data_IF_111289151811
#
_entry.id   IF_111289151811
#
_cell.length_a   1.000
_cell.length_b   1.000
_cell.length_c   1.000
_cell.angle_alpha   90.00
_cell.angle_beta   90.00
_cell.angle_gamma   90.00
#
_symmetry.space_group_name_H-M   'P 1'
#
loop_
_entity.id
_entity.type
_entity.pdbx_description
1 polymer ?
#
# COMPACT_ATOMS: atom_id res chain seq x y z
N UNK A 1 16.07 3.89 -3.32
CA UNK A 1 14.92 4.24 -2.76
C UNK A 1 13.91 5.61 -2.62
N UNK A 2 12.97 5.86 -3.00
CA UNK A 2 12.55 6.90 -3.49
C UNK A 2 12.48 8.25 -2.29
N UNK A 3 12.97 7.37 -0.86
CA UNK A 3 13.23 8.13 0.22
C UNK A 3 14.15 9.49 -0.18
N UNK A 4 15.32 8.70 -0.49
CA UNK A 4 16.44 9.84 -1.07
C UNK A 4 16.03 11.30 -1.68
N UNK A 5 14.78 11.14 -2.37
CA UNK A 5 14.39 12.31 -3.27
C UNK A 5 13.75 13.07 -2.42
N UNK A 6 12.84 12.78 -1.19
CA UNK A 6 12.40 13.21 -0.18
C UNK A 6 13.48 14.28 0.48
N UNK A 7 14.36 13.60 1.28
CA UNK A 7 15.29 13.74 1.79
C UNK A 7 16.14 15.07 1.13
N UNK A 8 16.46 14.88 -0.05
CA UNK A 8 17.14 15.97 -0.80
C UNK A 8 16.68 17.25 -1.36
N UNK A 9 15.13 17.27 -1.33
CA UNK A 9 14.08 18.34 -1.41
C UNK A 9 13.95 18.69 0.01
N UNK A 10 14.16 18.62 1.02
CA UNK A 10 13.89 19.12 2.49
C UNK A 10 15.25 20.21 2.72
N UNK A 11 14.83 21.61 3.02
CA UNK A 11 15.82 22.63 3.37
C UNK A 11 16.99 22.33 3.99
N UNK A 12 17.44 21.25 5.12
CA UNK A 12 18.48 21.01 5.86
C UNK A 12 18.62 19.20 5.67
N UNK A 13 18.13 18.75 4.22
CA UNK A 13 17.99 17.82 4.32
C UNK A 13 17.79 16.22 5.30
N UNK A 14 19.19 15.53 5.61
CA UNK A 14 18.72 14.75 6.66
C UNK A 14 18.64 15.60 8.32
N UNK A 15 18.88 16.42 8.29
CA UNK A 15 19.04 17.33 9.47
C UNK A 15 17.77 18.49 9.69
N UNK A 16 16.93 18.41 8.83
CA UNK A 16 15.31 18.61 8.67
C UNK A 16 14.81 18.73 9.78
N UNK A 17 14.01 19.45 11.04
CA UNK A 17 13.51 19.38 11.75
C UNK A 17 12.16 18.65 11.21
N UNK A 18 11.29 17.72 11.60
CA UNK A 18 9.99 17.49 11.56
C UNK A 18 9.73 17.50 12.90
N UNK A 19 8.50 18.48 12.10
CA UNK A 19 8.12 19.21 13.52
C UNK A 19 6.65 18.11 13.50
N UNK A 20 5.92 18.15 14.94
CA UNK A 20 4.86 17.37 15.65
C UNK A 20 3.80 16.31 14.59
N UNK A 21 4.43 14.92 14.44
CA UNK A 21 3.59 14.24 13.52
C UNK A 21 4.54 14.29 11.81
N UNK A 22 5.42 15.17 12.00
CA UNK A 22 5.53 15.08 10.88
C UNK A 22 5.26 16.75 9.57
N UNK A 23 4.28 17.28 10.58
CA UNK A 23 3.35 17.99 9.64
C UNK A 23 3.61 19.06 8.53
N UNK A 24 5.30 19.26 8.62
CA UNK A 24 5.31 19.55 7.37
C UNK A 24 5.92 18.69 6.18
N UNK A 25 4.78 17.65 6.00
CA UNK A 25 5.20 16.48 5.12
C UNK A 25 4.17 16.00 4.55
N UNK A 26 3.85 15.98 3.33
CA UNK A 26 2.34 15.36 2.81
C UNK A 26 2.25 13.79 3.16
N UNK A 27 0.94 13.36 2.68
CA UNK A 27 0.85 12.01 3.25
C UNK A 27 1.71 10.81 2.89
N UNK A 28 1.30 11.24 1.23
CA UNK A 28 2.24 10.42 1.04
C UNK A 28 4.38 10.42 1.20
N UNK A 29 4.52 11.33 1.20
CA UNK A 29 6.30 11.42 1.71
C UNK A 29 6.40 11.09 3.35
N UNK A 30 5.81 11.22 4.03
CA UNK A 30 5.26 10.31 5.12
C UNK A 30 5.40 8.64 5.38
N UNK A 31 4.46 8.29 4.34
CA UNK A 31 4.01 7.37 4.34
C UNK A 31 5.48 6.25 3.29
N UNK A 32 6.36 6.71 2.68
CA UNK A 32 7.52 6.68 1.46
C UNK A 32 8.80 6.45 2.93
N UNK A 33 8.83 7.65 4.03
CA UNK A 33 9.74 7.59 4.93
C UNK A 33 9.46 6.52 5.80
N UNK A 34 7.98 6.30 6.32
CA UNK A 34 7.92 4.95 6.95
C UNK A 34 8.17 3.87 6.35
N UNK A 35 8.00 3.45 4.99
CA UNK A 35 8.47 2.24 4.48
C UNK A 35 10.04 2.22 4.31
N UNK A 36 10.55 3.16 4.21
CA UNK A 36 12.43 3.33 4.62
C UNK A 36 12.54 3.34 5.85
N UNK A 37 12.18 3.04 6.53
CA UNK A 37 12.32 3.14 8.29
C UNK A 37 12.03 1.53 8.10
N UNK A 38 10.92 1.14 7.45
CA UNK A 38 10.55 -0.93 8.18
C UNK A 38 11.78 -1.24 6.89
N UNK A 39 12.36 -0.55 5.84
CA UNK A 39 13.21 -1.45 5.08
C UNK A 39 14.64 -1.59 5.64
N UNK A 40 14.91 -0.38 6.60
CA UNK A 40 16.22 -0.35 7.42
C UNK A 40 16.19 -1.77 8.26
N UNK A 41 15.38 -1.59 9.02
CA UNK A 41 15.01 -2.38 9.87
C UNK A 41 15.02 -4.04 9.80
N UNK A 42 15.02 -4.57 8.32
CA UNK A 42 15.08 -5.80 7.86
C UNK A 42 14.17 -6.76 8.16
N UNK A 43 12.84 -6.52 8.39
CA UNK A 43 12.11 -7.46 9.31
C UNK A 43 11.59 -8.49 8.10
N UNK A 44 11.39 -9.78 8.70
CA UNK A 44 11.18 -11.33 8.12
C UNK A 44 9.42 -10.93 7.49
N UNK A 45 8.81 -10.69 8.31
CA UNK A 45 7.12 -10.20 8.47
C UNK A 45 6.68 -8.60 8.27
N UNK A 46 6.33 -8.42 7.07
CA UNK A 46 5.46 -6.83 6.86
C UNK A 46 4.16 -7.04 6.84
N UNK A 47 3.82 -6.40 7.90
CA UNK A 47 1.97 -6.14 7.96
C UNK A 47 2.03 -4.62 7.58
N UNK A 48 1.29 -4.60 6.81
CA UNK A 48 0.51 -3.63 6.16
C UNK A 48 -0.69 -2.65 6.48
N UNK A 49 -1.32 -2.00 6.94
CA UNK A 49 -2.78 -1.58 7.22
C UNK A 49 -2.68 -0.36 6.21
N UNK A 50 -3.30 -0.47 4.98
CA UNK A 50 -3.50 0.27 3.81
C UNK A 50 -4.48 1.34 3.58
N UNK A 51 -4.54 2.22 4.43
CA UNK A 51 -5.45 3.33 5.05
C UNK A 51 -5.07 4.72 4.26
N UNK A 52 -4.78 4.76 2.79
CA UNK A 52 -4.14 5.90 1.92
C UNK A 52 -5.24 6.54 0.98
N UNK A 53 -6.01 7.37 1.46
CA UNK A 53 -6.80 8.20 0.83
C UNK A 53 -6.51 9.86 0.16
N UNK A 54 -6.46 9.93 -0.87
CA UNK A 54 -6.12 11.14 -0.98
C UNK A 54 -4.66 11.54 -1.32
N UNK A 55 -4.29 10.72 -1.92
CA UNK A 55 -2.22 11.08 -3.37
C UNK A 55 -2.40 11.18 -4.14
N UNK A 56 -1.64 12.14 -4.68
CA UNK A 56 -1.92 11.99 -6.83
C UNK A 56 -1.41 10.65 -7.37
N UNK A 57 -1.90 10.92 -8.35
CA UNK A 57 -1.28 9.89 -9.12
C UNK A 57 0.60 9.41 -9.54
N UNK A 58 1.17 10.35 -9.28
CA UNK A 58 2.64 10.45 -9.65
C UNK A 58 3.30 10.18 -8.30
N UNK A 59 2.81 10.45 -7.06
CA UNK A 59 3.00 9.81 -5.50
C UNK A 59 2.57 8.52 -5.03
N UNK A 60 1.53 7.83 -5.77
CA UNK A 60 0.83 6.67 -5.72
C UNK A 60 1.72 5.84 -6.38
N UNK A 61 2.65 6.28 -7.28
CA UNK A 61 3.25 5.21 -8.56
C UNK A 61 4.72 5.20 -7.49
N UNK A 62 4.90 6.11 -6.74
CA UNK A 62 5.99 6.11 -6.01
C UNK A 62 6.33 5.08 -4.74
N UNK A 63 4.76 5.32 -4.18
CA UNK A 63 4.36 4.26 -3.29
C UNK A 63 4.38 2.98 -3.14
N UNK A 64 3.88 2.77 -4.79
CA UNK A 64 3.64 1.22 -4.84
C UNK A 64 4.45 0.72 -4.99
N UNK A 65 5.96 1.43 -6.03
CA UNK A 65 7.16 0.86 -6.61
C UNK A 65 8.34 0.52 -4.78
N UNK A 66 7.78 1.45 -3.75
CA UNK A 66 8.32 1.65 -2.53
C UNK A 66 8.41 0.36 -1.91
N UNK A 67 6.45 0.20 -1.94
CA UNK A 67 5.98 -0.94 -1.42
C UNK A 67 6.51 -2.57 -1.81
N UNK A 68 7.12 -2.64 -3.33
CA UNK A 68 7.50 -3.38 -3.81
C UNK A 68 8.69 -3.96 -3.45
N UNK A 69 9.67 -3.53 -3.18
CA UNK A 69 10.41 -3.15 -2.47
C UNK A 69 10.71 -3.66 -1.35
N UNK A 70 9.99 -3.37 -0.76
CA UNK A 70 9.66 -3.59 1.00
C UNK A 70 9.08 -5.04 0.68
N UNK A 71 8.33 -5.59 -0.01
CA UNK A 71 7.99 -6.81 0.20
C UNK A 71 8.91 -7.84 -0.59
N UNK A 72 9.70 -7.49 -1.12
CA UNK A 72 10.25 -8.01 -2.18
C UNK A 72 11.22 -9.22 -0.98
N UNK A 73 11.12 -10.54 -1.23
CA UNK A 73 11.60 -11.87 -0.19
C UNK A 73 11.64 -11.84 1.00
N UNK A 74 9.93 -10.99 1.28
CA UNK A 74 9.50 -11.20 2.84
C UNK A 74 8.23 -11.62 2.96
N UNK A 75 7.86 -12.33 3.85
CA UNK A 75 6.51 -12.40 4.01
C UNK A 75 5.47 -11.12 4.15
N UNK A 76 4.35 -11.18 4.10
CA UNK A 76 3.84 -9.79 3.92
C UNK A 76 2.06 -10.20 4.54
N UNK A 77 1.31 -9.28 4.99
CA UNK A 77 0.21 -9.30 5.25
C UNK A 77 -0.43 -7.58 4.88
N UNK A 78 -1.28 -7.99 4.26
CA UNK A 78 -1.96 -6.54 3.63
C UNK A 78 -2.84 -6.30 3.88
N UNK A 79 -3.95 -5.32 4.66
CA UNK A 79 -5.01 -5.03 4.79
C UNK A 79 -5.50 -4.01 3.41
N UNK A 80 -5.95 -4.38 2.88
CA UNK A 80 -6.04 -3.80 1.31
C UNK A 80 -7.56 -3.11 1.02
N UNK A 81 -7.21 -1.73 1.08
CA UNK A 81 -8.21 -0.99 0.62
C UNK A 81 -8.58 -0.91 -1.23
N UNK A 82 -7.06 -1.16 -1.76
CA UNK A 82 -7.38 -0.83 -3.40
C UNK A 82 -7.05 -2.30 -3.85
N UNK A 83 -7.64 -2.31 -5.02
CA UNK A 83 -7.40 -3.71 -5.64
C UNK A 83 -6.08 -3.59 -6.64
N UNK A 84 -5.47 -2.65 -6.72
CA UNK A 84 -3.43 -2.76 -7.11
C UNK A 84 -2.98 -3.58 -5.86
N UNK A 85 -3.02 -3.28 -4.47
CA UNK A 85 -2.45 -4.14 -3.51
C UNK A 85 -2.73 -5.63 -3.58
N UNK A 86 -4.00 -5.83 -3.99
CA UNK A 86 -3.82 -7.28 -4.11
C UNK A 86 -3.80 -8.34 -5.40
N UNK A 87 -3.58 -7.74 -6.51
CA UNK A 87 -3.67 -8.40 -7.81
C UNK A 87 -2.50 -8.99 -8.18
N UNK A 88 -1.05 -9.35 -6.93
CA UNK A 88 -0.39 -10.09 -6.73
C UNK A 88 -0.17 -10.80 -5.77
N UNK A 89 -0.96 -10.48 -4.93
CA UNK A 89 -1.10 -11.09 -3.76
C UNK A 89 -0.98 -12.70 -4.20
N UNK A 90 -0.06 -13.43 -3.58
CA UNK A 90 -0.29 -15.09 -3.59
C UNK A 90 -1.42 -15.76 -3.00
N UNK A 91 -2.10 -15.21 -1.92
CA UNK A 91 -3.55 -15.56 -1.10
C UNK A 91 -3.98 -14.32 -1.10
N UNK A 92 -5.15 -13.79 -0.97
CA UNK A 92 -6.48 -13.26 -0.74
C UNK A 92 -7.11 -14.35 0.08
N UNK A 93 -7.65 -13.54 1.73
CA UNK A 93 -8.52 -14.24 2.48
C UNK A 93 -9.66 -12.45 2.39
N UNK A 94 -10.79 -13.63 1.73
CA UNK A 94 -12.18 -12.72 1.53
C UNK A 94 -13.30 -12.25 2.77
N UNK A 95 -13.09 -11.37 3.60
CA UNK A 95 -13.84 -11.45 4.97
C UNK A 95 -15.42 -10.95 4.86
N UNK A 96 -16.03 -11.65 5.17
CA UNK A 96 -17.44 -10.87 5.69
C UNK A 96 -18.13 -11.35 6.69
N UNK A 97 -18.70 -10.38 7.40
CA UNK A 97 -19.49 -10.69 8.46
C UNK A 97 -18.57 -11.02 9.54
N UNK A 98 -17.51 -10.82 9.48
CA UNK A 98 -16.31 -11.42 10.48
C UNK A 98 -15.63 -12.59 10.17
N UNK A 99 -16.16 -13.30 9.49
CA UNK A 99 -15.47 -14.67 9.02
C UNK A 99 -14.83 -14.59 7.55
N UNK A 100 -14.08 -15.26 7.48
CA UNK A 100 -13.47 -15.94 6.12
C UNK A 100 -14.22 -16.34 5.22
N UNK A 101 -15.22 -15.73 4.45
CA UNK A 101 -15.89 -16.29 3.70
C UNK A 101 -15.14 -16.97 2.39
N UNK A 102 -13.94 -16.55 1.28
CA UNK A 102 -13.35 -17.48 0.72
C UNK A 102 -11.77 -17.44 0.99
N UNK A 103 -10.87 -18.33 0.43
CA UNK A 103 -9.81 -17.73 0.44
C UNK A 103 -9.03 -18.65 -1.29
N UNK A 104 -8.27 -17.34 -1.63
CA UNK A 104 -7.41 -17.84 -3.10
C UNK A 104 -6.72 -17.01 -3.52
N UNK A 105 -6.08 -17.18 -5.01
CA UNK A 105 -5.77 -16.28 -5.84
C UNK A 105 -6.90 -15.04 -6.47
N UNK A 106 -6.12 -13.92 -6.79
CA UNK A 106 -7.24 -12.94 -7.80
C UNK A 106 -7.89 -13.79 -8.62
N UNK A 107 -7.61 -14.57 -9.33
CA UNK A 107 -8.02 -15.34 -10.09
C UNK A 107 -9.21 -16.15 -10.15
N UNK A 108 -8.75 -17.30 -8.78
CA UNK A 108 -9.58 -18.09 -8.12
C UNK A 108 -11.03 -17.39 -7.47
N UNK A 109 -10.71 -16.55 -7.14
CA UNK A 109 -11.94 -15.51 -6.22
C UNK A 109 -13.01 -14.73 -7.23
N UNK A 110 -12.26 -14.04 -8.35
CA UNK A 110 -12.84 -13.79 -9.40
C UNK A 110 -13.74 -14.55 -9.81
N UNK A 111 -13.77 -16.18 -10.27
CA UNK A 111 -13.91 -17.24 -10.78
C UNK A 111 -15.62 -17.83 -9.95
N UNK A 112 -14.97 -17.71 -8.81
CA UNK A 112 -15.85 -18.78 -7.74
C UNK A 112 -17.04 -18.20 -6.91
N UNK A 113 -16.42 -16.74 -6.69
CA UNK A 113 -16.82 -15.36 -5.42
C UNK A 113 -17.44 -14.61 -6.52
N UNK A 114 -19.12 -14.70 -6.50
CA UNK A 114 -19.90 -13.13 -6.95
C UNK A 114 -19.21 -11.79 -6.68
N UNK A 115 -19.50 -12.05 -4.69
CA UNK A 115 -19.17 -10.81 -3.90
C UNK A 115 -17.86 -9.94 -4.32
N UNK A 116 -17.01 -11.11 -4.87
CA UNK A 116 -15.81 -10.21 -5.22
C UNK A 116 -15.64 -9.99 -6.16
N UNK A 117 -16.36 -10.40 -6.94
CA UNK A 117 -16.06 -10.41 -8.41
C UNK A 117 -17.00 -8.48 -8.61
N UNK A 118 -18.21 -8.44 -7.70
CA UNK A 118 -19.18 -7.12 -7.51
C UNK A 118 -17.69 -6.24 -6.75
N UNK A 119 -16.81 -6.68 -5.59
CA UNK A 119 -15.80 -5.67 -5.42
C UNK A 119 -15.23 -4.62 -6.67
N UNK A 120 -14.48 -5.86 -7.00
CA UNK A 120 -13.64 -5.49 -8.30
C UNK A 120 -14.23 -4.57 -8.88
N UNK A 121 -15.48 -4.62 -9.63
CA UNK A 121 -15.96 -3.77 -10.86
C UNK A 121 -16.26 -2.54 -9.89
N UNK A 122 -16.26 -2.94 -9.08
CA UNK A 122 -17.17 -1.19 -8.37
C UNK A 122 -15.73 -0.18 -8.26
N UNK A 123 -14.90 -1.24 -7.45
CA UNK A 123 -13.33 -0.66 -7.78
C UNK A 123 -12.76 0.15 -9.38
N UNK A 124 -12.92 -0.40 -10.23
CA UNK A 124 -12.82 -0.26 -11.83
C UNK A 124 -13.57 0.67 -12.00
N UNK A 125 -14.77 0.88 -11.44
CA UNK A 125 -15.89 1.90 -12.51
C UNK A 125 -15.37 3.39 -11.78
N UNK A 126 -15.04 3.28 -10.01
CA UNK A 126 -14.52 4.38 -9.61
C UNK A 126 -13.57 5.11 -10.35
N UNK A 127 -12.61 3.87 -10.37
CA UNK A 127 -10.81 4.99 -10.97
C UNK A 127 -11.90 5.55 -12.72
N UNK A 128 -12.92 4.96 -13.37
CA UNK A 128 -12.90 5.48 -14.48
C UNK A 128 -13.53 6.65 -14.63
N UNK A 129 -13.71 7.15 -13.47
CA UNK A 129 -14.66 8.61 -13.44
C UNK A 129 -13.69 9.26 -12.23
N UNK A 130 -12.52 9.19 -12.06
CA UNK A 130 -11.34 10.13 -11.48
C UNK A 130 -10.32 10.40 -11.97
#
# INVERSE_FOLDING_TARGET
MQANDIVDSLPDKLQTNLWERGSNLSAGEKQLIAFARALAANPELVILDEATSNVDMETEARITRSLEKLLQNRSSLIVAHRLSSILHADQILFFSDGEILARGTHSELLDKLPEYRELVQQQFLEKAEA
#
